data_IF_482032308967
#
_entry.id   IF_482032308967
#
_cell.length_a   1.000
_cell.length_b   1.000
_cell.length_c   1.000
_cell.angle_alpha   90.00
_cell.angle_beta   90.00
_cell.angle_gamma   90.00
#
_symmetry.space_group_name_H-M   'P 1'
#
loop_
_entity.id
_entity.type
_entity.pdbx_description
1 polymer ?
#
# COMPACT_ATOMS: atom_id res chain seq x y z
N UNK A 1 -21.39 -8.39 -3.82
CA UNK A 1 -20.65 -7.14 -4.16
C UNK A 1 -19.39 -6.62 -4.66
N UNK A 2 -19.05 -5.86 -5.54
CA UNK A 2 -17.43 -5.43 -5.92
C UNK A 2 -16.89 -5.27 -5.15
N UNK A 3 -15.58 -5.80 -5.14
CA UNK A 3 -14.64 -5.28 -3.73
C UNK A 3 -14.18 -4.01 -4.09
N UNK A 4 -13.53 -3.16 -3.47
CA UNK A 4 -13.29 -1.85 -3.28
C UNK A 4 -12.50 -1.65 -4.70
N UNK A 5 -11.53 -2.27 -5.18
CA UNK A 5 -10.50 -2.55 -6.06
C UNK A 5 -10.09 -3.89 -6.87
N UNK A 6 -9.98 -4.46 -7.75
CA UNK A 6 -9.17 -5.25 -7.95
C UNK A 6 -7.79 -5.34 -8.95
N UNK A 7 -7.00 -5.78 -8.69
CA UNK A 7 -5.64 -5.40 -9.43
C UNK A 7 -4.43 -4.65 -8.14
N UNK A 8 -3.94 -3.59 -8.96
CA UNK A 8 -3.09 -3.11 -8.57
C UNK A 8 -3.00 -1.98 -7.96
N UNK A 9 -3.28 -1.57 -6.51
CA UNK A 9 -2.99 -0.38 -5.67
C UNK A 9 -1.36 0.28 -5.63
N UNK A 10 -1.16 1.31 -5.72
CA UNK A 10 0.01 2.25 -5.16
C UNK A 10 -0.17 2.37 -3.91
N UNK A 11 0.82 2.08 -2.86
CA UNK A 11 1.12 2.65 -1.77
C UNK A 11 1.81 3.98 -2.19
N UNK A 12 1.04 5.04 -2.37
CA UNK A 12 2.19 5.89 -2.80
C UNK A 12 3.47 6.72 -2.10
N UNK A 13 4.40 7.32 -2.81
CA UNK A 13 5.41 7.86 -2.17
C UNK A 13 5.12 9.38 -1.56
N UNK A 14 5.28 10.24 -0.58
CA UNK A 14 5.01 11.91 -0.49
C UNK A 14 6.37 12.38 -0.54
N UNK A 15 6.34 13.21 -1.83
CA UNK A 15 7.42 13.95 -2.27
C UNK A 15 7.69 15.12 -1.18
N UNK A 16 9.12 15.46 -0.61
CA UNK A 16 9.49 16.67 0.02
C UNK A 16 10.56 17.61 -0.77
N UNK A 17 10.42 18.94 -0.40
CA UNK A 17 11.58 19.81 -1.04
C UNK A 17 11.73 20.47 0.41
N UNK A 18 12.73 20.39 1.36
CA UNK A 18 13.67 21.39 1.70
C UNK A 18 12.26 20.75 3.55
N UNK A 19 11.94 19.72 3.07
CA UNK A 19 11.00 19.45 4.54
C UNK A 19 9.62 19.68 4.04
N UNK A 20 9.42 20.20 3.15
CA UNK A 20 8.18 20.50 3.02
C UNK A 20 7.41 19.56 2.30
N UNK A 21 6.00 19.09 2.19
CA UNK A 21 5.17 18.72 1.52
C UNK A 21 5.31 19.15 -0.41
N UNK A 22 5.78 18.49 -1.28
CA UNK A 22 6.00 18.85 -2.56
C UNK A 22 4.44 18.63 -3.65
N UNK A 23 3.45 19.21 -2.80
CA UNK A 23 2.51 19.21 -3.49
C UNK A 23 2.10 18.88 -5.30
N UNK A 24 3.06 19.65 -5.52
CA UNK A 24 3.06 19.55 -7.41
C UNK A 24 3.42 18.50 -8.01
N UNK A 25 4.50 17.89 -7.10
CA UNK A 25 5.24 16.76 -7.63
C UNK A 25 4.44 15.77 -7.08
N UNK A 26 3.52 15.50 -5.86
CA UNK A 26 2.75 14.85 -5.91
C UNK A 26 1.88 14.80 -6.50
N UNK A 27 1.06 15.63 -7.11
CA UNK A 27 0.25 15.82 -8.16
C UNK A 27 0.53 14.52 -9.94
N UNK A 28 1.93 15.41 -10.01
CA UNK A 28 2.50 14.89 -11.08
C UNK A 28 2.31 13.06 -11.30
N UNK A 29 3.31 12.53 -9.64
CA UNK A 29 3.42 11.17 -9.62
C UNK A 29 1.80 10.79 -9.74
N UNK A 30 0.75 10.96 -8.62
CA UNK A 30 -0.61 10.53 -9.05
C UNK A 30 -1.08 10.65 -10.62
N UNK A 31 -0.69 11.27 -11.50
CA UNK A 31 -1.49 11.72 -12.83
C UNK A 31 -0.54 10.35 -13.63
N UNK A 32 0.85 10.46 -12.94
CA UNK A 32 1.10 9.12 -13.77
C UNK A 32 0.88 7.79 -13.15
N UNK A 33 1.04 7.60 -12.32
CA UNK A 33 0.17 6.30 -11.72
C UNK A 33 -1.54 6.32 -12.43
N UNK A 34 -1.91 7.28 -12.97
CA UNK A 34 -3.16 7.08 -13.26
C UNK A 34 -3.24 6.77 -14.82
N UNK A 35 -2.31 7.40 -15.61
CA UNK A 35 -2.09 7.45 -16.87
C UNK A 35 -1.62 5.88 -17.42
N UNK A 36 -0.88 5.12 -16.09
CA UNK A 36 -0.19 3.95 -16.55
C UNK A 36 -1.04 2.83 -15.57
N UNK A 37 -2.47 2.89 -15.65
CA UNK A 37 -3.31 1.89 -15.05
C UNK A 37 -3.97 1.81 -13.51
N UNK A 38 -2.99 2.52 -13.07
CA UNK A 38 -3.08 1.98 -11.43
C UNK A 38 -4.96 2.16 -11.11
N UNK A 39 -5.21 0.89 -10.26
CA UNK A 39 -6.49 0.55 -9.87
C UNK A 39 -6.80 1.29 -8.59
N UNK A 40 -6.13 1.69 -7.53
CA UNK A 40 -6.25 2.20 -6.07
C UNK A 40 -5.06 3.11 -5.89
N UNK A 41 -5.21 4.09 -5.56
CA UNK A 41 -4.15 4.81 -5.07
C UNK A 41 -4.20 5.18 -3.12
N UNK A 42 -3.52 4.49 -2.54
CA UNK A 42 -3.23 4.28 -1.20
C UNK A 42 -2.06 5.82 -0.72
N UNK A 43 -3.22 6.74 0.16
CA UNK A 43 -2.38 7.20 0.32
C UNK A 43 -2.06 8.04 2.14
N UNK A 44 -0.74 8.23 2.45
CA UNK A 44 -1.06 8.17 3.91
C UNK A 44 -0.67 6.83 4.78
N UNK A 45 -0.22 5.72 3.68
CA UNK A 45 0.47 5.06 3.91
C UNK A 45 1.62 4.55 4.93
N UNK A 46 2.88 3.51 4.92
CA UNK A 46 3.82 3.49 5.20
C UNK A 46 4.56 4.19 4.13
N UNK A 47 4.67 3.65 3.35
CA UNK A 47 5.38 4.15 1.49
C UNK A 47 5.24 6.16 1.77
N UNK A 48 4.09 6.53 1.89
CA UNK A 48 3.85 7.77 1.75
C UNK A 48 4.22 8.88 3.28
N UNK A 49 5.04 7.47 4.39
CA UNK A 49 5.82 8.42 5.40
C UNK A 49 4.65 9.06 6.19
N UNK A 50 3.43 8.37 6.32
CA UNK A 50 2.32 9.20 7.09
C UNK A 50 2.51 8.93 8.08
N UNK A 51 3.55 8.79 9.00
CA UNK A 51 3.95 8.56 10.55
C UNK A 51 4.54 9.80 11.08
N UNK A 52 5.07 10.72 9.88
CA UNK A 52 5.64 12.17 10.06
C UNK A 52 5.00 13.04 9.77
N UNK A 53 3.82 12.58 8.72
CA UNK A 53 2.95 13.81 8.30
C UNK A 53 2.16 14.64 9.46
N UNK A 54 2.15 15.80 9.63
CA UNK A 54 0.96 16.31 10.23
C UNK A 54 -0.03 15.89 9.77
N UNK A 55 -1.42 16.43 10.34
CA UNK A 55 -2.60 16.30 10.14
C UNK A 55 -3.22 17.00 8.86
N UNK A 56 -2.82 18.24 8.50
CA UNK A 56 -2.63 19.10 7.62
C UNK A 56 -2.18 18.96 6.93
N UNK A 57 -0.90 17.99 6.72
CA UNK A 57 -0.32 17.58 5.23
C UNK A 57 -1.09 16.32 4.39
N UNK A 58 -1.15 15.34 5.55
CA UNK A 58 -2.37 14.72 5.11
C UNK A 58 -3.50 14.79 4.71
N UNK A 59 -4.22 15.81 5.29
CA UNK A 59 -6.20 15.80 4.88
C UNK A 59 -5.27 16.92 3.01
N UNK A 60 -4.17 17.62 2.91
CA UNK A 60 -3.88 18.13 1.83
C UNK A 60 -3.15 17.12 0.59
N UNK A 61 -2.51 15.99 0.90
CA UNK A 61 -2.67 15.21 -0.16
C UNK A 61 -3.59 14.02 -0.44
N UNK A 62 -4.76 14.04 0.83
CA UNK A 62 -5.75 13.49 0.41
C UNK A 62 -6.52 14.25 -0.93
N UNK A 63 -6.60 15.53 -0.94
CA UNK A 63 -7.57 16.53 -1.49
C UNK A 63 -7.12 16.34 -2.99
N UNK A 64 -5.48 16.48 -2.88
CA UNK A 64 -5.07 16.31 -4.33
C UNK A 64 -5.23 15.06 -4.91
N UNK A 65 -5.21 13.85 -4.06
CA UNK A 65 -5.09 12.45 -4.58
C UNK A 65 -6.67 12.60 -5.10
N UNK A 66 -7.82 12.46 -4.31
CA UNK A 66 -9.38 12.92 -4.71
C UNK A 66 -9.74 14.08 -6.26
N UNK A 67 -9.33 14.96 -6.19
CA UNK A 67 -8.86 15.70 -7.25
C UNK A 67 -8.20 15.01 -8.48
N UNK A 68 -7.14 14.15 -8.55
CA UNK A 68 -6.60 13.35 -9.70
C UNK A 68 -7.18 12.35 -10.15
N UNK A 69 -7.74 11.81 -9.30
CA UNK A 69 -8.40 10.59 -9.37
C UNK A 69 -10.12 10.70 -9.86
N UNK A 70 -10.58 11.94 -10.19
CA UNK A 70 -11.72 12.49 -10.23
C UNK A 70 -13.12 11.44 -10.50
N UNK A 71 -12.93 10.68 -9.45
CA UNK A 71 -13.68 9.39 -9.13
C UNK A 71 -13.76 8.34 -10.20
N UNK A 72 -12.59 8.21 -11.00
CA UNK A 72 -12.08 7.16 -11.53
C UNK A 72 -11.63 6.15 -11.17
N UNK A 73 -10.65 6.14 -10.23
CA UNK A 73 -9.80 4.87 -9.20
C UNK A 73 -9.85 5.52 -7.93
N UNK A 74 -10.80 4.45 -6.90
CA UNK A 74 -10.63 4.50 -5.89
C UNK A 74 -9.37 5.42 -4.92
N UNK A 75 -9.34 5.92 -3.89
CA UNK A 75 -8.47 6.34 -2.87
C UNK A 75 -8.79 6.33 -1.39
N UNK A 76 -7.30 5.56 -1.40
CA UNK A 76 -7.64 4.70 0.25
C UNK A 76 -6.87 5.66 0.83
N UNK A 77 -7.37 6.09 1.97
CA UNK A 77 -6.80 6.98 3.27
C UNK A 77 -5.88 5.70 4.07
N UNK A 78 -4.67 6.07 4.57
CA UNK A 78 -4.02 5.33 5.68
C UNK A 78 -4.11 6.44 6.91
N UNK A 79 -5.42 5.57 7.45
CA UNK A 79 -5.91 6.37 9.22
C UNK A 79 -5.67 5.82 10.54
N UNK A 80 -5.22 4.57 10.09
CA UNK A 80 -4.67 3.39 11.62
C UNK A 80 -3.23 3.97 12.30
N UNK A 81 -3.23 3.59 13.45
CA UNK A 81 -1.97 4.20 14.09
C UNK A 81 -2.38 3.44 15.56
N UNK A 82 -1.47 2.96 16.57
CA UNK A 82 -1.86 2.17 17.29
C UNK A 82 -2.17 2.82 19.21
N UNK A 83 -3.09 4.07 18.55
CA UNK A 83 -4.32 4.58 19.15
C UNK A 83 -5.66 4.73 18.50
N UNK A 84 -6.57 4.23 19.66
CA UNK A 84 -7.68 3.71 18.86
C UNK A 84 -8.25 5.25 18.69
N UNK A 85 -8.49 5.87 19.06
CA UNK A 85 -9.10 7.37 19.44
C UNK A 85 -8.65 8.25 18.26
N UNK A 86 -7.29 8.15 18.27
CA UNK A 86 -6.23 9.21 17.00
C UNK A 86 -6.85 8.05 15.60
N UNK A 87 -7.09 6.86 15.39
CA UNK A 87 -7.25 6.42 14.04
C UNK A 87 -9.26 6.51 13.72
N UNK A 88 -9.93 6.84 14.91
CA UNK A 88 -11.21 7.16 14.93
C UNK A 88 -11.16 8.29 14.38
N UNK A 89 -10.92 9.75 14.85
CA UNK A 89 -10.70 10.57 14.24
C UNK A 89 -9.84 10.98 12.92
N UNK A 90 -9.05 9.89 12.62
CA UNK A 90 -8.51 10.50 11.35
C UNK A 90 -9.16 9.93 10.33
N UNK A 91 -9.73 8.92 10.99
CA UNK A 91 -11.00 7.91 9.90
C UNK A 91 -11.75 8.86 9.60
N UNK A 92 -12.43 9.67 10.30
CA UNK A 92 -13.41 10.21 10.20
C UNK A 92 -13.33 11.74 9.03
N UNK A 93 -12.08 12.52 9.70
CA UNK A 93 -11.43 13.50 8.54
C UNK A 93 -11.45 12.95 7.62
N UNK A 94 -11.08 11.39 6.92
CA UNK A 94 -10.71 11.12 5.60
C UNK A 94 -12.18 10.86 4.56
N UNK A 95 -13.38 9.95 5.56
CA UNK A 95 -13.96 9.88 5.44
C UNK A 95 -15.55 11.58 5.28
N UNK A 96 -14.92 12.61 5.56
CA UNK A 96 -15.67 13.88 5.53
C UNK A 96 -15.06 14.52 3.89
N UNK A 97 -13.60 14.17 4.18
CA UNK A 97 -13.13 14.39 2.39
C UNK A 97 -14.02 14.08 1.35
N UNK A 98 -14.48 12.67 1.61
CA UNK A 98 -14.91 11.78 0.57
C UNK A 98 -14.19 10.47 -0.09
N UNK A 99 -13.06 10.25 0.63
CA UNK A 99 -12.31 9.21 0.18
C UNK A 99 -13.25 7.59 0.50
N UNK A 100 -12.79 6.94 -0.99
CA UNK A 100 -13.45 5.66 -0.49
C UNK A 100 -13.58 4.44 0.15
N UNK A 101 -12.28 4.88 0.77
CA UNK A 101 -12.20 3.30 1.54
C UNK A 101 -10.66 3.76 2.80
N UNK A 102 -10.38 3.45 3.59
CA UNK A 102 -9.57 3.10 4.58
C UNK A 102 -8.55 2.31 4.88
N UNK A 103 -7.19 2.31 4.87
CA UNK A 103 -6.15 1.84 5.14
C UNK A 103 -6.00 1.63 6.68
N UNK A 104 -6.04 0.50 7.49
CA UNK A 104 -6.06 0.20 8.97
C UNK A 104 -5.00 -0.33 9.15
N UNK A 105 -4.03 0.02 9.70
CA UNK A 105 -2.83 -0.62 10.26
C UNK A 105 -3.12 -1.30 11.74
N UNK A 106 -2.79 -2.86 12.20
CA UNK A 106 -2.90 -3.24 13.47
C UNK A 106 -2.22 -2.16 14.33
N UNK A 107 -2.50 -2.58 15.58
CA UNK A 107 -2.12 -1.40 16.93
C UNK A 107 -0.02 -2.04 16.90
N UNK A 108 0.90 -1.15 16.47
CA UNK A 108 2.37 -1.36 16.62
C UNK A 108 3.00 -0.73 18.18
N UNK A 109 3.61 -0.94 18.74
CA UNK A 109 4.61 -0.47 19.57
C UNK A 109 3.97 -1.37 20.93
N UNK A 110 2.80 -0.76 21.12
CA UNK A 110 1.73 -0.75 22.48
C UNK A 110 1.21 -2.37 22.13
N UNK A 111 1.26 -2.93 21.29
CA UNK A 111 0.70 -4.36 20.97
C UNK A 111 -0.34 -4.77 22.15
N UNK A 112 -1.44 -5.55 21.34
CA UNK A 112 -2.85 -5.85 22.27
C UNK A 112 -2.97 -7.21 21.79
N UNK A 113 -3.90 -8.09 22.29
CA UNK A 113 -4.56 -9.71 22.36
C UNK A 113 -5.33 -9.49 21.35
N UNK A 114 -5.53 -10.43 20.66
CA UNK A 114 -6.48 -10.92 19.24
C UNK A 114 -7.74 -10.39 19.72
N UNK A 115 -8.12 -10.61 20.74
CA UNK A 115 -9.67 -9.80 21.78
C UNK A 115 -9.52 -8.32 21.46
N UNK A 116 -8.25 -8.03 21.93
CA UNK A 116 -8.10 -5.91 21.72
C UNK A 116 -8.16 -5.95 20.42
N UNK A 117 -7.40 -6.58 19.06
CA UNK A 117 -7.58 -6.07 17.70
C UNK A 117 -8.87 -6.20 17.47
N UNK A 118 -9.83 -7.28 18.16
CA UNK A 118 -11.39 -7.49 17.52
C UNK A 118 -11.90 -5.72 18.61
N UNK A 119 -11.60 -5.55 19.36
CA UNK A 119 -12.27 -4.24 19.73
C UNK A 119 -11.61 -2.93 19.20
N UNK A 120 -10.60 -2.88 18.75
CA UNK A 120 -10.21 -1.71 17.75
C UNK A 120 -10.60 -1.49 16.72
N UNK A 121 -10.46 -2.56 16.02
CA UNK A 121 -11.25 -2.61 14.94
C UNK A 121 -12.21 -2.21 14.77
N UNK A 122 -13.43 -3.28 15.28
CA UNK A 122 -14.66 -2.82 15.55
C UNK A 122 -14.96 -1.31 15.96
N UNK A 123 -14.18 -1.02 16.96
CA UNK A 123 -15.32 0.76 17.32
C UNK A 123 -14.38 1.37 16.38
N UNK A 124 -13.38 1.38 15.56
CA UNK A 124 -12.72 2.00 14.08
C UNK A 124 -14.12 2.12 13.58
N UNK A 125 -14.28 0.66 12.89
CA UNK A 125 -15.88 0.62 11.73
C UNK A 125 -17.11 0.68 12.47
N UNK A 126 -17.22 0.97 13.77
CA UNK A 126 -18.63 1.53 13.83
C UNK A 126 -18.75 3.66 13.86
N UNK A 127 -17.23 3.95 13.98
CA UNK A 127 -17.30 5.49 13.70
C UNK A 127 -17.36 5.50 12.48
N UNK A 128 -17.11 4.87 11.41
CA UNK A 128 -17.38 5.28 9.99
C UNK A 128 -18.01 4.54 9.06
N UNK A 129 -18.86 5.09 8.09
CA UNK A 129 -19.76 4.26 7.27
C UNK A 129 -18.85 3.92 5.77
N UNK A 130 -17.70 3.93 5.81
CA UNK A 130 -16.93 3.58 4.16
C UNK A 130 -16.06 2.39 4.56
N UNK A 131 -16.22 2.06 3.52
CA UNK A 131 -14.92 0.92 3.81
C UNK A 131 -13.73 0.64 4.14
N UNK A 132 -13.82 -0.26 4.96
CA UNK A 132 -12.02 -0.72 5.25
C UNK A 132 -11.28 -1.34 5.08
N UNK A 133 -10.05 -1.66 4.87
CA UNK A 133 -9.20 -2.54 4.48
C UNK A 133 -8.12 -2.45 5.66
N UNK A 134 -8.25 -3.74 6.88
CA UNK A 134 -6.99 -4.09 7.78
C UNK A 134 -5.82 -4.46 6.98
N UNK A 135 -4.87 -3.72 7.78
CA UNK A 135 -3.34 -3.82 7.41
C UNK A 135 -2.70 -4.63 8.27
N UNK A 136 -2.30 -5.67 7.61
CA UNK A 136 -1.28 -6.99 8.52
C UNK A 136 0.10 -7.00 8.34
N UNK A 137 1.09 -6.57 9.06
CA UNK A 137 2.54 -6.27 8.75
C UNK A 137 3.49 -6.69 10.16
N UNK A 138 3.44 -8.23 10.39
CA UNK A 138 3.88 -8.35 11.68
C UNK A 138 5.59 -7.65 11.69
N UNK A 139 6.30 -7.37 10.54
CA UNK A 139 7.57 -7.13 10.30
C UNK A 139 7.80 -5.89 11.52
N UNK A 140 6.81 -4.99 11.32
CA UNK A 140 6.60 -3.45 11.76
C UNK A 140 5.83 -3.45 12.94
N UNK A 141 4.93 -4.30 13.02
CA UNK A 141 3.63 -4.20 14.44
C UNK A 141 4.18 -5.01 15.63
N UNK A 142 4.94 -6.37 15.10
CA UNK A 142 4.99 -7.68 15.95
C UNK A 142 3.75 -8.24 16.40
N UNK A 143 2.99 -8.42 15.49
CA UNK A 143 2.07 -9.20 15.57
C UNK A 143 0.87 -9.01 14.68
N UNK A 144 -0.03 -10.56 14.34
CA UNK A 144 -0.31 -10.71 12.97
C UNK A 144 -2.37 -10.93 13.78
N UNK A 145 -2.94 -11.11 13.03
CA UNK A 145 -4.25 -11.36 12.85
C UNK A 145 -4.53 -12.40 12.55
N UNK A 146 -5.38 -13.45 13.77
CA UNK A 146 -5.23 -14.64 13.79
C UNK A 146 -6.69 -15.40 12.95
N UNK A 147 -6.89 -16.17 12.22
CA UNK A 147 -7.63 -16.56 11.25
C UNK A 147 -9.36 -16.80 12.50
N UNK A 148 -9.04 -16.54 13.31
CA UNK A 148 -10.66 -16.73 14.64
C UNK A 148 -10.97 -15.12 15.08
N UNK A 149 -9.87 -14.24 14.95
CA UNK A 149 -9.69 -12.68 14.68
C UNK A 149 -10.43 -12.51 13.89
N UNK A 150 -10.07 -12.73 12.08
CA UNK A 150 -10.24 -12.03 11.37
C UNK A 150 -12.09 -12.59 10.95
N UNK A 151 -12.22 -13.78 11.57
CA UNK A 151 -13.46 -14.19 11.06
C UNK A 151 -14.50 -13.29 11.68
N UNK A 152 -14.59 -13.05 12.60
CA UNK A 152 -14.92 -12.15 13.66
C UNK A 152 -15.43 -10.67 13.34
N UNK A 153 -14.06 -10.41 12.69
CA UNK A 153 -13.50 -9.08 12.21
C UNK A 153 -14.55 -8.90 10.79
N UNK A 154 -14.35 -9.78 10.11
CA UNK A 154 -15.36 -9.95 9.00
C UNK A 154 -16.57 -9.93 8.94
N UNK A 155 -17.68 -10.61 9.77
CA UNK A 155 -19.09 -10.42 9.73
C UNK A 155 -19.17 -8.63 10.19
N UNK A 156 -18.55 -7.67 10.62
CA UNK A 156 -18.70 -6.28 10.40
C UNK A 156 -18.62 -5.83 9.02
N UNK A 157 -19.91 -4.79 8.27
CA UNK A 157 -20.40 -4.77 7.20
C UNK A 157 -18.98 -3.82 6.35
N UNK A 158 -18.30 -2.91 7.43
CA UNK A 158 -17.69 -1.97 6.72
C UNK A 158 -16.18 -2.70 6.89
N UNK A 159 -15.89 -3.40 7.42
CA UNK A 159 -14.66 -4.46 7.26
C UNK A 159 -14.35 -4.97 5.84
N UNK A 160 -13.89 -4.57 4.70
CA UNK A 160 -13.98 -5.21 3.25
C UNK A 160 -12.90 -6.24 2.77
N UNK A 161 -11.81 -5.84 3.74
CA UNK A 161 -10.76 -6.93 2.69
C UNK A 161 -9.32 -6.51 3.64
N UNK A 162 -8.02 -7.22 3.68
CA UNK A 162 -7.11 -7.23 4.62
C UNK A 162 -6.02 -7.01 3.53
N UNK A 163 -5.05 -6.01 3.70
CA UNK A 163 -3.76 -5.82 3.29
C UNK A 163 -2.46 -7.03 4.60
N UNK A 164 -2.36 -7.91 3.44
CA UNK A 164 -1.43 -8.86 3.99
C UNK A 164 -0.36 -8.80 3.66
N UNK A 165 0.82 -8.35 4.75
CA UNK A 165 2.46 -8.60 4.21
C UNK A 165 2.90 -9.12 5.85
N UNK A 166 2.29 -10.00 5.69
CA UNK A 166 3.06 -11.23 6.59
C UNK A 166 4.08 -12.43 6.13
N UNK A 167 3.77 -12.11 4.79
CA UNK A 167 4.86 -13.10 3.86
C UNK A 167 4.43 -14.81 4.06
N UNK A 168 3.39 -14.94 4.83
CA UNK A 168 3.32 -16.10 5.33
C UNK A 168 2.11 -16.88 4.34
N UNK A 169 2.14 -17.21 2.87
CA UNK A 169 1.01 -17.74 2.32
C UNK A 169 0.18 -19.33 2.87
N UNK A 170 0.96 -19.70 3.45
CA UNK A 170 0.21 -20.77 4.40
C UNK A 170 -1.28 -20.16 5.30
N UNK A 171 -0.35 -18.67 6.17
CA UNK A 171 -1.92 -18.22 6.73
C UNK A 171 -2.52 -17.45 5.76
N UNK A 172 -1.72 -16.98 4.49
CA UNK A 172 -2.97 -16.62 3.66
C UNK A 172 -4.11 -17.57 3.58
N UNK A 173 -3.57 -18.89 3.42
CA UNK A 173 -4.67 -19.68 3.20
C UNK A 173 -5.74 -20.13 4.44
N UNK A 174 -5.07 -20.21 5.64
CA UNK A 174 -6.28 -20.43 6.76
C UNK A 174 -7.05 -19.01 6.92
N UNK A 175 -6.78 -18.23 6.43
CA UNK A 175 -7.30 -16.47 6.54
C UNK A 175 -8.62 -16.42 5.30
N UNK A 176 -8.77 -17.30 4.27
CA UNK A 176 -9.12 -17.19 3.12
C UNK A 176 -10.43 -18.54 3.64
N UNK A 177 -10.19 -19.01 4.58
CA UNK A 177 -10.68 -20.22 4.98
C UNK A 177 -12.03 -20.39 5.29
N UNK A 178 -11.73 -19.06 6.26
CA UNK A 178 -12.88 -18.65 7.70
C UNK A 178 -13.61 -17.03 7.37
N UNK A 179 -13.72 -16.66 6.30
CA UNK A 179 -14.43 -15.59 5.17
C UNK A 179 -14.86 -16.15 3.95
N UNK A 180 -16.13 -15.13 4.02
CA UNK A 180 -16.95 -14.91 2.38
C UNK A 180 -16.15 -14.63 1.17
N UNK A 181 -16.58 -15.00 0.24
CA UNK A 181 -16.13 -14.45 -1.15
C UNK A 181 -16.07 -12.85 -1.23
N UNK A 182 -16.66 -12.12 -0.30
CA UNK A 182 -17.10 -10.90 -0.86
C UNK A 182 -15.85 -10.08 -0.02
N UNK A 183 -15.01 -10.76 0.91
CA UNK A 183 -14.12 -10.27 1.71
C UNK A 183 -12.73 -10.08 0.64
N UNK A 184 -12.04 -9.40 0.24
CA UNK A 184 -10.74 -8.88 -0.50
C UNK A 184 -9.49 -9.06 0.38
N UNK A 185 -9.03 -9.72 -0.35
CA UNK A 185 -7.15 -9.69 0.11
C UNK A 185 -6.05 -9.06 -0.40
N UNK A 186 -5.37 -8.60 -0.43
CA UNK A 186 -4.42 -7.38 -1.33
C UNK A 186 -3.20 -8.03 -0.36
N UNK A 187 -2.20 -8.53 -1.42
CA UNK A 187 -1.11 -9.09 -0.85
C UNK A 187 -0.20 -7.38 -0.63
N UNK A 188 0.52 -7.56 -0.01
CA UNK A 188 1.87 -6.31 0.66
C UNK A 188 3.01 -6.49 0.26
N UNK A 189 3.40 -7.40 -0.49
CA UNK A 189 4.99 -7.70 -0.24
C UNK A 189 4.85 -7.91 -2.30
N UNK A 190 5.53 -7.30 -2.87
CA UNK A 190 6.15 -6.88 -3.44
C UNK A 190 6.67 -8.06 -4.38
N UNK A 191 7.77 -8.76 -3.60
CA UNK A 191 8.14 -10.10 -4.21
C UNK A 191 7.34 -11.76 -3.61
N UNK A 192 6.11 -11.41 -3.34
CA UNK A 192 5.47 -12.42 -3.44
C UNK A 192 4.03 -12.06 -4.06
N UNK A 193 3.60 -11.07 -4.88
CA UNK A 193 3.09 -10.97 -5.81
C UNK A 193 2.39 -12.27 -7.03
N UNK A 194 3.36 -12.92 -7.20
CA UNK A 194 2.62 -13.63 -8.45
C UNK A 194 2.10 -15.37 -7.56
N UNK A 195 2.67 -15.38 -6.73
CA UNK A 195 2.36 -17.00 -5.67
C UNK A 195 0.97 -15.96 -4.73
N UNK A 196 0.99 -14.88 -4.30
CA UNK A 196 0.06 -14.62 -4.53
C UNK A 196 -1.21 -14.47 -4.84
N UNK A 197 -1.15 -14.26 -5.95
CA UNK A 197 -2.25 -13.47 -6.88
C UNK A 197 -3.00 -15.21 -7.75
N UNK A 198 -2.14 -16.36 -7.35
CA UNK A 198 -1.88 -17.54 -7.64
C UNK A 198 -2.60 -18.41 -7.05
N UNK A 199 -2.77 -17.77 -5.66
CA UNK A 199 -3.75 -18.27 -4.44
C UNK A 199 -5.15 -17.67 -4.61
N UNK A 200 -5.52 -16.95 -5.72
CA UNK A 200 -6.43 -15.98 -5.43
C UNK A 200 -6.86 -14.84 -4.47
N UNK A 201 -5.57 -14.19 -4.40
CA UNK A 201 -5.78 -12.67 -4.00
C UNK A 201 -6.37 -11.91 -4.85
N UNK A 202 -6.54 -10.64 -4.75
CA UNK A 202 -7.72 -9.65 -5.42
C UNK A 202 -6.58 -8.88 -5.91
N UNK A 203 -5.84 -8.79 -5.46
CA UNK A 203 -4.71 -7.48 -5.93
C UNK A 203 -2.99 -7.19 -4.68
N UNK A 204 -2.53 -6.10 -5.75
CA UNK A 204 -1.89 -5.52 -4.16
C UNK A 204 -1.42 -4.37 -4.14
N UNK A 205 -0.78 -3.79 -3.03
CA UNK A 205 -1.03 -2.87 -2.44
C UNK A 205 0.75 -2.72 -2.63
N UNK A 206 1.40 -1.96 -3.89
CA UNK A 206 2.26 -2.20 -4.00
C UNK A 206 3.58 -1.07 -3.31
N UNK A 207 4.51 -1.37 -3.65
CA UNK A 207 5.45 0.07 -3.32
C UNK A 207 6.18 0.16 -4.89
N UNK A 208 6.83 -1.00 -5.46
CA UNK A 208 7.37 -1.09 -6.38
C UNK A 208 6.59 -0.63 -7.77
N UNK A 209 5.15 -0.57 -7.83
CA UNK A 209 4.27 -0.09 -8.35
C UNK A 209 4.14 1.69 -8.55
N UNK A 210 4.76 2.64 -7.42
CA UNK A 210 5.12 3.65 -7.67
C UNK A 210 5.28 4.26 -9.17
N UNK A 211 6.89 3.05 -9.52
CA UNK A 211 7.83 3.26 -10.83
C UNK A 211 7.01 1.66 -12.03
N UNK A 212 6.66 1.13 -11.36
CA UNK A 212 6.19 -0.04 -12.50
C UNK A 212 4.83 -0.75 -12.52
N UNK A 213 3.38 0.78 -12.29
CA UNK A 213 2.47 0.23 -12.76
C UNK A 213 1.78 -0.77 -13.31
N UNK A 214 2.06 -0.52 -14.75
CA UNK A 214 1.48 -0.82 -15.73
C UNK A 214 2.42 -2.55 -15.96
N UNK A 215 3.57 -2.64 -15.60
CA UNK A 215 3.73 -3.91 -15.67
C UNK A 215 3.29 -5.11 -14.41
N UNK A 216 3.31 -4.42 -13.11
CA UNK A 216 2.20 -5.00 -12.50
C UNK A 216 0.87 -5.39 -12.63
N UNK A 217 0.63 -4.52 -13.60
CA UNK A 217 -0.72 -4.32 -13.48
C UNK A 217 -1.45 -5.67 -14.60
N UNK A 218 -0.04 -5.56 -15.88
CA UNK A 218 -0.41 -7.17 -16.65
C UNK A 218 0.02 -8.18 -16.55
N UNK A 219 0.93 -8.18 -15.07
CA UNK A 219 1.43 -9.69 -14.35
C UNK A 219 0.26 -10.05 -13.86
N UNK A 220 -1.01 -9.10 -12.91
CA UNK A 220 -1.84 -9.53 -12.13
C UNK A 220 -3.21 -10.29 -13.56
N UNK A 221 -2.98 -9.72 -14.70
CA UNK A 221 -4.17 -9.87 -15.68
C UNK A 221 -3.48 -10.98 -16.19
N UNK A 222 -2.28 -11.35 -16.78
CA UNK A 222 -1.74 -12.56 -17.10
C UNK A 222 -1.93 -13.61 -16.19
N UNK A 223 -1.56 -13.46 -14.85
CA UNK A 223 -1.80 -14.83 -13.90
C UNK A 223 -3.18 -15.60 -14.26
N UNK A 224 -4.23 -14.83 -14.19
CA UNK A 224 -5.45 -15.48 -14.96
C UNK A 224 -5.56 -16.12 -16.08
N UNK A 225 -4.65 -15.96 -16.84
CA UNK A 225 -4.87 -16.45 -17.91
C UNK A 225 -3.49 -18.02 -18.39
N UNK A 226 -2.50 -17.11 -18.05
CA UNK A 226 -1.35 -17.88 -18.07
C UNK A 226 -0.31 -17.85 -17.28
N UNK A 227 -0.32 -18.53 -16.43
CA UNK A 227 0.53 -18.42 -14.92
C UNK A 227 2.12 -18.42 -15.48
N UNK A 228 2.46 -19.08 -16.74
CA UNK A 228 3.92 -19.40 -17.17
C UNK A 228 4.77 -18.02 -17.92
N UNK A 229 3.61 -17.24 -18.62
CA UNK A 229 3.95 -16.38 -19.23
C UNK A 229 3.92 -15.26 -17.71
N UNK A 230 3.08 -15.17 -16.46
CA UNK A 230 3.29 -14.17 -15.93
C UNK A 230 4.39 -14.32 -15.03
N UNK A 231 5.08 -16.06 -14.65
CA UNK A 231 5.78 -16.27 -14.17
C UNK A 231 7.25 -15.48 -14.72
N UNK A 232 7.19 -15.51 -16.15
CA UNK A 232 8.39 -14.25 -16.93
C UNK A 232 8.44 -13.11 -16.42
N UNK A 233 7.01 -12.68 -16.57
CA UNK A 233 6.83 -11.06 -16.15
C UNK A 233 7.65 -10.85 -14.85
N UNK A 234 7.02 -11.74 -13.93
CA UNK A 234 7.66 -11.54 -12.19
C UNK A 234 8.97 -11.69 -12.52
N UNK A 235 9.58 -12.33 -12.81
CA UNK A 235 11.18 -12.95 -12.70
C UNK A 235 11.85 -11.24 -13.76
N UNK A 236 11.39 -11.16 -14.61
CA UNK A 236 11.89 -10.10 -15.00
C UNK A 236 11.55 -8.83 -14.17
N UNK A 237 10.89 -8.31 -13.45
CA UNK A 237 10.24 -7.37 -12.28
C UNK A 237 11.59 -7.57 -11.13
N UNK A 238 11.75 -8.78 -10.79
CA UNK A 238 12.17 -9.51 -9.93
C UNK A 238 13.63 -8.68 -9.09
N UNK A 239 14.24 -8.46 -9.89
CA UNK A 239 15.89 -7.51 -9.72
C UNK A 239 15.60 -6.27 -8.93
N UNK A 240 14.35 -5.36 -9.41
CA UNK A 240 14.13 -4.43 -9.06
C UNK A 240 13.74 -4.20 -7.83
N UNK A 241 13.26 -5.52 -7.44
CA UNK A 241 12.24 -5.69 -6.00
C UNK A 241 13.16 -5.98 -4.79
N UNK A 242 14.23 -6.97 -5.64
CA UNK A 242 15.68 -6.88 -4.84
C UNK A 242 16.36 -5.63 -4.20
N UNK A 243 16.83 -4.69 -5.33
CA UNK A 243 17.08 -3.46 -4.93
C UNK A 243 16.09 -2.75 -4.11
N UNK A 244 14.95 -2.47 -4.60
CA UNK A 244 14.29 -1.79 -3.57
C UNK A 244 13.93 -2.60 -1.77
N UNK A 245 14.72 -3.62 -1.66
CA UNK A 245 14.56 -4.14 -0.18
C UNK A 245 15.90 -4.13 0.28
N UNK A 246 17.26 -3.30 -0.15
CA UNK A 246 18.19 -2.71 0.59
C UNK A 246 18.41 -1.61 1.84
N UNK A 247 17.27 -1.42 2.01
CA UNK A 247 16.43 -0.66 3.07
C UNK A 247 15.64 -0.46 3.31
N UNK A 248 14.83 -0.06 4.62
CA UNK A 248 13.56 0.26 5.06
C UNK A 248 12.71 0.77 4.05
N UNK A 249 11.73 0.21 3.62
CA UNK A 249 11.02 1.22 3.20
C UNK A 249 10.05 2.18 3.56
N UNK A 250 10.40 4.08 2.93
CA UNK A 250 10.04 3.81 1.72
C UNK A 250 11.69 4.88 0.86
N UNK A 251 12.59 3.98 1.86
CA UNK A 251 13.70 4.44 1.25
C UNK A 251 14.30 4.86 0.32
N UNK A 252 14.64 3.47 -0.33
CA UNK A 252 14.75 2.95 -1.63
C UNK A 252 13.86 3.20 -3.14
N UNK A 253 13.12 2.87 -2.35
CA UNK A 253 11.61 3.81 -3.77
C UNK A 253 11.60 4.91 -3.99
N UNK A 254 12.01 5.53 -3.12
CA UNK A 254 12.16 7.47 -3.51
C UNK A 254 13.24 7.95 -3.95
N UNK A 255 14.08 6.89 -4.26
CA UNK A 255 15.28 7.15 -5.20
C UNK A 255 14.66 6.91 -6.79
N UNK A 256 13.95 5.86 -6.96
CA UNK A 256 13.36 5.82 -8.25
C UNK A 256 12.27 6.44 -8.58
N UNK A 257 11.05 6.92 -7.38
CA UNK A 257 10.72 8.27 -8.07
C UNK A 257 11.55 9.57 -8.11
N UNK A 258 12.27 9.80 -7.43
CA UNK A 258 13.18 11.05 -7.88
C UNK A 258 13.89 10.82 -9.20
N UNK A 259 14.31 9.98 -9.22
CA UNK A 259 15.24 9.63 -10.57
C UNK A 259 13.76 9.90 -12.25
N UNK A 260 12.73 9.38 -11.64
CA UNK A 260 11.42 9.71 -12.60
C UNK A 260 10.89 10.93 -12.64
N UNK A 261 11.41 11.86 -11.85
CA UNK A 261 11.26 13.16 -11.63
C UNK A 261 9.71 13.43 -10.92
N UNK A 262 9.78 13.09 -10.00
CA UNK A 262 8.35 13.04 -9.06
C UNK A 262 8.79 13.53 -7.62
N UNK A 263 9.91 14.58 -7.41
CA UNK A 263 10.55 15.67 -6.21
C UNK A 263 12.05 15.26 -6.27
N UNK A 264 12.24 15.43 -5.27
CA UNK A 264 13.73 15.41 -4.83
C UNK A 264 14.00 13.99 -4.25
N UNK A 265 14.77 13.11 -4.06
CA UNK A 265 15.35 12.28 -2.80
C UNK A 265 15.16 12.82 -1.57
N UNK A 266 14.33 13.03 -1.02
CA UNK A 266 14.55 13.31 0.32
C UNK A 266 13.33 12.67 1.07
N UNK A 267 13.60 12.53 2.65
CA UNK A 267 12.70 11.43 3.42
C UNK A 267 13.06 11.93 5.12
N UNK A 268 11.74 12.44 5.59
CA UNK A 268 12.05 12.84 6.55
C UNK A 268 12.37 11.86 8.13
N UNK A 269 13.18 12.54 9.32
CA UNK A 269 13.71 11.62 10.18
C UNK A 269 12.68 10.76 11.04
N UNK A 270 12.72 9.46 11.29
CA UNK A 270 13.96 9.10 11.83
C UNK A 270 14.56 8.25 10.33
N UNK A 271 14.48 8.33 9.24
CA UNK A 271 14.32 7.77 7.71
C UNK A 271 15.45 8.77 7.43
N UNK A 272 16.63 8.45 6.87
CA UNK A 272 17.75 8.86 5.87
C UNK A 272 18.25 8.25 4.78
N UNK A 273 18.84 9.57 3.78
CA UNK A 273 18.41 8.69 2.65
C UNK A 273 19.84 7.82 2.29
N UNK A 274 19.87 7.09 1.36
CA UNK A 274 20.94 6.46 1.00
C UNK A 274 21.98 6.89 0.55
N UNK A 275 23.17 5.97 0.81
CA UNK A 275 24.38 6.71 -0.14
C UNK A 275 24.88 6.79 -1.49
N UNK A 276 25.23 7.37 -1.87
CA UNK A 276 25.02 7.63 -3.59
C UNK A 276 25.21 6.28 -4.31
N UNK A 277 26.18 5.52 -3.91
CA UNK A 277 26.54 4.59 -4.47
C UNK A 277 25.33 3.52 -4.80
N UNK A 278 24.85 3.46 -3.48
CA UNK A 278 23.47 2.32 -3.39
C UNK A 278 22.32 2.99 -4.02
N UNK A 279 22.35 4.10 -4.35
CA UNK A 279 21.03 5.06 -5.31
C UNK A 279 21.73 4.68 -6.69
N UNK A 280 22.80 4.52 -6.76
CA UNK A 280 23.20 4.28 -8.58
C UNK A 280 23.00 3.00 -8.83
N UNK A 281 23.29 2.44 -7.93
CA UNK A 281 22.80 0.95 -8.05
C UNK A 281 21.43 0.50 -8.19
N UNK A 282 20.35 1.21 -7.66
CA UNK A 282 19.14 1.02 -8.04
C UNK A 282 18.74 1.48 -8.88
N UNK A 283 19.03 2.53 -9.53
CA UNK A 283 18.87 3.52 -10.58
C UNK A 283 19.28 2.89 -11.83
N UNK A 284 20.57 1.98 -11.72
CA UNK A 284 21.17 1.13 -12.75
C UNK A 284 20.19 -0.36 -12.88
N UNK A 285 19.83 -0.61 -12.15
CA UNK A 285 19.39 -1.74 -12.30
C UNK A 285 17.81 -1.86 -12.91
N UNK A 286 16.96 -0.32 -12.65
CA UNK A 286 15.85 0.06 -13.19
C UNK A 286 16.33 0.48 -14.51
N UNK A 287 17.02 0.91 -14.75
CA UNK A 287 17.08 1.63 -16.54
C UNK A 287 17.00 0.07 -17.14
N UNK A 288 18.54 -0.78 -16.71
CA UNK A 288 18.10 -2.25 -17.05
C UNK A 288 16.91 -2.78 -17.99
N UNK A 289 16.36 -3.06 -16.58
CA UNK A 289 14.68 -3.54 -17.18
C UNK A 289 14.10 -2.65 -18.26
N UNK A 290 14.17 -1.39 -17.88
CA UNK A 290 13.57 -0.48 -18.99
C UNK A 290 14.22 -0.38 -20.31
N UNK A 291 15.26 -1.47 -20.49
CA UNK A 291 16.11 -1.59 -21.92
C UNK A 291 16.98 -0.17 -22.57
N UNK A 292 16.70 0.87 -21.08
CA UNK A 292 17.88 1.99 -21.21
C UNK A 292 19.52 1.60 -21.41
N UNK A 293 20.27 1.61 -22.62
CA UNK A 293 21.90 1.67 -22.12
C UNK A 293 22.63 2.58 -21.07
N UNK A 294 23.14 1.63 -20.15
CA UNK A 294 24.22 2.66 -19.35
C UNK A 294 25.08 3.23 -19.83
#
# INVERSE_FOLDING_TARGET
>A
MSHLFTGIGAAVTTPFTEDAVDYEQFRNHLTFLKDNQIQSLIVNGTTGEGSTLSTEEKMNLLNVALEVSDGQIPVIAGTGSNNTKASIEASKKAEELGVDGLLVITPYYNKTSQRGLVAHFTTIADAVNIPIILYDVPARTGMTIEPETLQILAEHPNIVGLKDATGDLTHLSRLQAVVNDSFAFYGGNDDLALPFFAQGGHGLISVAANVLPSEYQLMFETVKIDIAKANLIYRELHPVVEVLSIDVNPIPIKVLTSFLGFGQYEVRLPLVPLEEMDQASIIEVFRHLKGESV
#
